data_IF_438760461933
#
_entry.id   IF_438760461933
#
_cell.length_a   1.000
_cell.length_b   1.000
_cell.length_c   1.000
_cell.angle_alpha   90.00
_cell.angle_beta   90.00
_cell.angle_gamma   90.00
#
_symmetry.space_group_name_H-M   'P 1'
#
loop_
_entity.id
_entity.type
_entity.pdbx_description
1 polymer ?
#
# COMPACT_ATOMS: atom_id res chain seq x y z
N UNK A 1 36.34 -7.21 3.69
CA UNK A 1 35.22 -6.53 4.25
C UNK A 1 34.06 -7.11 4.88
N UNK A 2 33.60 -6.13 6.04
CA UNK A 2 32.59 -6.83 6.65
C UNK A 2 31.69 -6.89 5.54
N UNK A 3 30.83 -7.67 5.15
CA UNK A 3 29.50 -7.83 4.95
C UNK A 3 28.29 -7.70 5.16
N UNK A 4 27.59 -6.60 5.23
CA UNK A 4 26.43 -5.82 5.90
C UNK A 4 25.46 -6.56 5.23
N UNK A 5 24.31 -6.71 5.58
CA UNK A 5 23.01 -7.51 5.76
C UNK A 5 22.65 -6.55 3.96
N UNK A 6 22.25 -5.53 4.07
CA UNK A 6 22.17 -4.82 2.56
C UNK A 6 22.69 -5.46 1.45
N UNK A 7 24.56 -5.27 1.40
CA UNK A 7 25.42 -6.02 0.57
C UNK A 7 24.89 -7.48 0.66
N UNK A 8 24.07 -8.26 1.22
CA UNK A 8 24.43 -9.49 1.16
C UNK A 8 22.75 -9.88 0.14
N UNK A 9 21.92 -9.14 0.13
CA UNK A 9 20.62 -8.74 0.09
C UNK A 9 20.73 -8.13 -1.78
N UNK A 10 21.37 -6.95 -1.92
CA UNK A 10 22.10 -6.64 -3.30
C UNK A 10 22.44 -7.48 -4.06
N UNK A 11 23.50 -8.30 -3.12
CA UNK A 11 23.68 -9.76 -4.41
C UNK A 11 23.33 -10.49 -4.74
N UNK A 12 21.54 -11.12 -3.56
CA UNK A 12 21.23 -12.24 -3.74
C UNK A 12 19.81 -11.25 -5.11
N UNK A 13 19.55 -10.11 -4.94
CA UNK A 13 19.06 -9.66 -5.92
C UNK A 13 19.28 -9.61 -7.53
N UNK A 14 20.82 -9.03 -7.15
CA UNK A 14 21.44 -9.18 -8.81
C UNK A 14 21.76 -10.64 -9.05
N UNK A 15 21.79 -11.63 -8.08
CA UNK A 15 21.67 -12.79 -8.59
C UNK A 15 20.82 -13.68 -8.96
N UNK A 16 19.18 -13.33 -8.17
CA UNK A 16 18.26 -13.82 -8.71
C UNK A 16 18.05 -14.19 -10.52
N UNK A 17 17.36 -15.24 -10.15
CA UNK A 17 17.94 -15.97 -11.57
C UNK A 17 16.02 -16.49 -12.16
N UNK A 18 15.49 -17.16 -11.29
CA UNK A 18 13.78 -17.22 -11.50
C UNK A 18 13.16 -16.32 -10.83
N UNK A 19 11.97 -16.59 -11.34
CA UNK A 19 10.51 -16.35 -10.58
C UNK A 19 10.22 -17.22 -9.32
N UNK A 20 9.84 -16.68 -8.45
CA UNK A 20 9.37 -17.69 -7.13
C UNK A 20 8.37 -18.66 -7.52
N UNK A 21 6.92 -18.23 -8.22
CA UNK A 21 5.87 -19.11 -8.25
C UNK A 21 5.67 -19.88 -9.54
N UNK A 22 6.34 -19.27 -10.50
CA UNK A 22 6.58 -19.47 -12.01
C UNK A 22 7.92 -20.16 -12.54
N UNK A 23 8.35 -21.22 -12.94
CA UNK A 23 9.07 -22.36 -13.41
C UNK A 23 9.76 -21.18 -15.02
N UNK A 24 10.18 -19.42 -14.42
CA UNK A 24 10.27 -18.44 -14.86
C UNK A 24 11.23 -17.87 -15.14
N UNK A 25 12.76 -17.97 -16.11
CA UNK A 25 13.80 -16.60 -15.73
C UNK A 25 13.41 -15.79 -15.33
N UNK A 26 14.00 -14.86 -14.04
CA UNK A 26 13.99 -13.59 -13.96
C UNK A 26 14.82 -12.58 -15.05
N UNK A 27 13.21 -11.46 -15.46
CA UNK A 27 13.65 -10.22 -16.22
C UNK A 27 14.92 -9.98 -16.34
N UNK A 28 16.02 -9.44 -17.10
CA UNK A 28 17.00 -8.47 -17.19
C UNK A 28 15.97 -6.89 -16.55
N UNK A 29 16.64 -6.68 -15.66
CA UNK A 29 16.52 -5.23 -14.95
C UNK A 29 17.71 -4.18 -15.17
N UNK A 30 17.10 -3.49 -15.98
CA UNK A 30 18.23 -2.27 -16.41
C UNK A 30 18.12 -1.57 -15.29
N UNK A 31 16.86 -1.18 -14.72
CA UNK A 31 17.11 0.16 -13.30
C UNK A 31 16.11 -0.90 -12.03
N UNK A 32 16.77 -0.82 -11.31
CA UNK A 32 16.51 -1.59 -10.44
C UNK A 32 15.37 -0.85 -8.74
N UNK A 33 14.18 -0.89 -9.30
CA UNK A 33 13.32 -0.57 -8.59
C UNK A 33 13.28 -0.85 -7.22
N UNK A 34 13.04 -0.06 -6.04
CA UNK A 34 13.00 -0.07 -5.20
C UNK A 34 11.52 0.49 -4.98
N UNK A 35 10.50 -0.33 -3.94
CA UNK A 35 9.66 0.66 -3.27
C UNK A 35 9.63 0.45 -1.57
N UNK A 36 9.03 1.65 -1.21
CA UNK A 36 8.86 1.50 0.29
C UNK A 36 7.05 2.15 0.05
N UNK A 37 6.52 2.10 0.91
CA UNK A 37 5.10 2.58 1.42
C UNK A 37 4.37 2.66 2.46
N UNK A 38 3.59 3.41 2.53
CA UNK A 38 2.77 3.89 3.97
C UNK A 38 1.45 4.37 3.37
N UNK A 39 0.22 3.88 4.16
CA UNK A 39 -1.12 4.50 3.93
C UNK A 39 -0.66 5.50 5.02
N UNK A 40 -1.04 6.91 4.44
CA UNK A 40 -1.34 8.37 4.79
C UNK A 40 -2.84 8.39 5.58
N UNK A 41 -3.59 7.69 6.15
CA UNK A 41 -5.12 7.82 6.37
C UNK A 41 -4.84 7.85 8.16
N UNK A 42 -3.48 7.98 8.61
CA UNK A 42 -2.35 9.29 9.72
C UNK A 42 -1.61 9.91 9.62
N UNK A 43 -0.95 9.82 10.77
CA UNK A 43 0.47 11.21 10.37
C UNK A 43 1.00 10.43 10.50
N UNK A 44 2.08 10.20 9.32
CA UNK A 44 3.60 9.37 9.82
C UNK A 44 4.53 9.95 10.53
N UNK A 45 5.36 8.21 11.24
CA UNK A 45 5.95 8.76 12.23
C UNK A 45 7.20 7.23 11.95
N UNK A 46 8.74 8.07 12.74
CA UNK A 46 9.80 6.90 12.97
C UNK A 46 9.22 5.90 12.62
N UNK A 47 8.55 4.74 12.77
CA UNK A 47 8.23 3.41 12.98
C UNK A 47 8.11 3.45 11.26
N UNK A 48 7.56 4.29 10.29
CA UNK A 48 7.27 4.50 9.01
C UNK A 48 8.67 4.49 8.66
N UNK A 49 9.60 5.87 8.81
CA UNK A 49 10.64 6.22 8.16
C UNK A 49 11.80 5.10 8.32
N UNK A 50 11.74 4.18 9.06
CA UNK A 50 12.37 2.58 9.29
C UNK A 50 12.25 2.06 8.84
N UNK A 51 10.81 1.73 7.75
CA UNK A 51 11.52 1.03 6.24
C UNK A 51 11.50 1.55 5.45
N UNK A 52 11.32 2.96 4.92
CA UNK A 52 12.26 3.82 3.92
C UNK A 52 13.79 3.62 4.37
N UNK A 53 14.47 3.97 5.58
CA UNK A 53 15.84 3.91 5.61
C UNK A 53 16.11 2.47 5.10
N UNK A 54 15.81 1.00 5.68
CA UNK A 54 16.16 0.12 5.10
C UNK A 54 15.93 -0.26 3.48
N UNK A 55 15.13 0.50 3.00
CA UNK A 55 14.72 0.36 1.50
C UNK A 55 16.41 1.41 1.44
N UNK A 56 16.53 2.27 1.33
CA UNK A 56 17.89 3.50 1.30
C UNK A 56 19.40 2.29 1.55
N UNK A 57 19.29 1.98 2.64
CA UNK A 57 20.43 0.88 2.61
C UNK A 57 20.85 0.29 1.47
N UNK A 58 19.65 -0.49 1.07
CA UNK A 58 19.90 -1.33 -0.09
C UNK A 58 19.94 -0.57 -1.27
N UNK A 59 19.27 0.85 -1.31
CA UNK A 59 19.88 0.79 -3.04
C UNK A 59 21.22 1.37 -3.12
N UNK A 60 21.51 2.07 -2.05
CA UNK A 60 22.62 2.19 -1.79
C UNK A 60 24.06 0.89 -2.02
N UNK A 61 23.38 -0.05 -1.41
CA UNK A 61 24.43 -1.49 -1.80
C UNK A 61 23.91 -1.38 -3.09
N UNK A 62 23.15 -1.43 -3.37
CA UNK A 62 22.93 -1.92 -4.86
C UNK A 62 23.62 -0.82 -5.74
N UNK A 63 23.68 0.32 -5.53
CA UNK A 63 24.70 1.17 -5.94
C UNK A 63 26.35 1.22 -6.10
N UNK A 64 26.47 0.71 -4.92
CA UNK A 64 28.14 0.08 -4.55
C UNK A 64 28.40 -0.99 -5.35
N UNK A 65 27.05 -1.99 -5.86
CA UNK A 65 27.59 -2.65 -7.19
C UNK A 65 27.47 -2.53 -8.17
N UNK A 66 27.37 -1.17 -8.79
CA UNK A 66 27.06 -0.39 -9.82
C UNK A 66 26.05 -0.57 -10.56
N UNK A 67 24.56 -0.61 -10.18
CA UNK A 67 23.39 -1.00 -10.46
C UNK A 67 22.85 0.27 -10.85
N UNK A 68 22.24 0.80 -11.39
CA UNK A 68 20.79 1.76 -11.72
C UNK A 68 19.89 1.30 -10.46
N UNK A 69 20.00 2.48 -9.59
CA UNK A 69 18.71 2.14 -8.80
C UNK A 69 17.65 3.19 -8.60
N UNK A 70 16.41 3.21 -8.45
CA UNK A 70 15.55 4.37 -7.86
C UNK A 70 14.74 3.59 -6.77
N UNK A 71 14.69 4.69 -5.66
CA UNK A 71 14.13 4.34 -4.81
C UNK A 71 13.02 4.81 -4.50
N UNK A 72 11.36 4.37 -4.98
CA UNK A 72 10.17 4.78 -4.22
C UNK A 72 9.34 5.16 -3.13
N UNK A 73 8.56 6.26 -2.92
CA UNK A 73 8.39 6.03 -1.49
C UNK A 73 7.07 6.25 -1.77
N UNK A 74 5.58 5.20 -1.76
CA UNK A 74 4.18 5.67 -2.51
C UNK A 74 4.08 6.13 -0.84
N UNK A 75 2.75 7.02 -1.11
CA UNK A 75 1.17 7.37 -0.48
C UNK A 75 0.55 6.01 -0.74
N UNK A 76 -0.36 5.51 0.05
CA UNK A 76 -1.37 4.61 -0.28
C UNK A 76 -2.55 5.68 0.22
N UNK A 77 -3.48 7.23 -0.51
CA UNK A 77 -3.90 7.86 -0.59
C UNK A 77 -5.20 7.73 -0.82
N UNK A 78 -5.29 6.52 -1.73
CA UNK A 78 -7.00 6.04 -1.86
C UNK A 78 -7.01 5.30 -0.27
N UNK A 79 -6.31 5.20 0.74
CA UNK A 79 -7.32 4.74 1.64
C UNK A 79 -7.99 5.35 2.87
N UNK A 80 -9.02 4.92 3.09
CA UNK A 80 -10.04 5.65 3.76
C UNK A 80 -9.92 6.26 4.89
N UNK A 81 -10.09 7.39 5.67
CA UNK A 81 -10.25 8.08 6.59
C UNK A 81 -10.68 7.18 7.65
N UNK A 82 -10.13 6.71 8.60
CA UNK A 82 -10.91 5.03 9.47
C UNK A 82 -10.80 6.11 10.87
N UNK A 83 -10.79 6.97 11.23
CA UNK A 83 -10.77 7.44 12.30
C UNK A 83 -10.17 8.88 12.24
N UNK A 84 -10.68 9.97 13.37
CA UNK A 84 -9.90 11.36 13.09
C UNK A 84 -8.51 11.29 13.87
N UNK A 85 -7.11 11.32 13.27
CA UNK A 85 -6.25 10.97 14.01
C UNK A 85 -5.89 12.33 15.19
N UNK A 86 -5.09 11.84 16.31
CA UNK A 86 -4.67 12.77 17.24
C UNK A 86 -3.68 14.38 16.43
N UNK A 87 -4.50 15.51 16.89
CA UNK A 87 -4.16 16.62 16.25
C UNK A 87 -4.42 17.22 14.91
N UNK A 88 -5.50 16.47 14.63
CA UNK A 88 -6.60 16.96 13.90
C UNK A 88 -7.77 17.23 13.96
N UNK A 89 -8.60 18.51 13.56
CA UNK A 89 -9.40 19.12 14.18
C UNK A 89 -11.40 17.84 14.15
N UNK A 90 -12.00 18.17 15.34
CA UNK A 90 -12.79 17.23 15.07
C UNK A 90 -13.71 17.29 14.20
N UNK A 91 -14.18 18.34 13.56
CA UNK A 91 -14.37 18.91 12.64
C UNK A 91 -13.92 17.57 11.02
N UNK A 92 -13.33 16.67 10.89
CA UNK A 92 -13.00 16.18 10.04
C UNK A 92 -13.82 15.12 10.28
N UNK A 93 -14.37 14.65 11.48
CA UNK A 93 -15.31 13.51 11.21
C UNK A 93 -16.42 13.42 10.08
N UNK A 94 -17.13 14.49 9.74
CA UNK A 94 -17.66 14.52 8.08
C UNK A 94 -16.93 14.06 6.93
N UNK A 95 -15.76 13.85 7.08
CA UNK A 95 -15.05 13.01 5.93
C UNK A 95 -14.60 11.71 6.20
N UNK A 96 -14.88 11.07 7.36
CA UNK A 96 -14.98 9.46 7.36
C UNK A 96 -14.97 8.58 6.64
N UNK A 97 -14.29 8.01 6.06
CA UNK A 97 -14.75 6.83 5.09
C UNK A 97 -14.51 7.05 3.70
N UNK A 98 -14.02 8.24 3.71
CA UNK A 98 -13.61 9.08 1.94
C UNK A 98 -12.19 8.85 1.99
N UNK A 99 -11.56 9.04 0.71
CA UNK A 99 -10.54 8.55 0.67
C UNK A 99 -9.38 9.73 0.90
N UNK A 100 -8.12 9.60 1.47
CA UNK A 100 -7.34 10.76 2.09
C UNK A 100 -6.79 11.61 1.32
N UNK A 101 -6.70 11.28 -0.04
CA UNK A 101 -6.61 12.19 -1.36
C UNK A 101 -8.01 13.00 -1.38
N UNK A 102 -8.43 12.63 -1.28
CA UNK A 102 -9.78 13.63 -1.62
C UNK A 102 -10.52 14.32 -0.22
N UNK A 103 -9.68 14.58 1.05
CA UNK A 103 -10.30 15.25 2.20
C UNK A 103 -9.15 16.56 2.12
N UNK A 104 -9.38 17.64 2.43
CA UNK A 104 -8.86 19.12 2.47
C UNK A 104 -7.67 19.03 3.39
N UNK A 105 -6.72 19.48 3.13
CA UNK A 105 -5.80 19.81 4.19
C UNK A 105 -5.62 20.03 5.13
N UNK A 106 -5.68 19.35 6.63
CA UNK A 106 -6.12 20.04 7.85
C UNK A 106 -5.30 22.03 8.44
N UNK A 107 -5.04 22.13 7.90
CA UNK A 107 -3.73 23.20 7.80
C UNK A 107 -4.11 24.27 6.31
N UNK A 108 -4.77 23.87 5.63
CA UNK A 108 -5.26 24.97 4.40
C UNK A 108 -4.18 25.14 3.26
N UNK A 109 -3.14 24.65 3.94
CA UNK A 109 -1.57 24.72 2.98
C UNK A 109 -1.24 23.90 1.97
N UNK A 110 -1.80 23.11 1.22
CA UNK A 110 -1.70 22.27 0.16
C UNK A 110 -3.23 21.46 -0.19
N UNK A 111 -3.15 20.88 -1.06
CA UNK A 111 -4.37 20.22 -2.28
C UNK A 111 -5.09 19.41 -1.02
N UNK A 112 -4.63 18.70 -0.19
CA UNK A 112 -5.19 17.58 0.61
C UNK A 112 -4.63 17.00 1.62
N UNK A 113 -5.35 16.28 2.80
CA UNK A 113 -4.81 15.93 3.81
C UNK A 113 -3.94 14.74 3.73
N UNK A 114 -3.69 14.21 2.55
CA UNK A 114 -2.59 13.06 1.85
C UNK A 114 -1.14 14.05 1.66
N UNK A 115 -1.09 14.81 1.04
CA UNK A 115 -0.22 15.83 0.51
C UNK A 115 0.19 16.77 1.14
N UNK A 116 -0.45 17.13 2.42
CA UNK A 116 0.20 17.92 3.51
C UNK A 116 1.13 16.75 4.51
N UNK A 117 0.97 15.67 4.95
CA UNK A 117 1.74 14.64 5.67
C UNK A 117 2.73 14.54 4.37
N UNK A 118 2.72 13.65 3.40
CA UNK A 118 3.46 13.18 2.13
C UNK A 118 4.46 14.30 1.98
N UNK A 119 4.41 15.57 2.20
CA UNK A 119 5.05 16.38 1.84
C UNK A 119 6.12 16.54 3.17
N UNK A 120 5.68 16.74 4.51
CA UNK A 120 6.15 17.05 5.56
C UNK A 120 7.03 15.41 5.64
N UNK A 121 6.48 14.51 5.59
CA UNK A 121 7.40 13.16 5.88
C UNK A 121 8.46 13.15 4.74
N UNK A 122 8.53 13.29 3.36
CA UNK A 122 9.39 12.88 2.67
C UNK A 122 10.08 14.55 2.74
N UNK A 123 10.10 15.88 3.09
CA UNK A 123 11.11 16.89 3.38
C UNK A 123 11.81 16.17 4.68
N UNK A 124 11.24 15.66 5.69
CA UNK A 124 12.03 14.79 6.72
C UNK A 124 13.00 14.32 7.06
N UNK A 125 12.53 13.02 5.65
CA UNK A 125 13.93 12.06 5.14
C UNK A 125 14.20 12.67 4.57
N UNK A 126 14.40 13.65 3.37
CA UNK A 126 15.74 14.07 2.81
C UNK A 126 16.49 14.70 3.74
N UNK A 127 16.06 15.61 4.85
CA UNK A 127 16.33 16.89 5.63
C UNK A 127 17.06 16.07 6.83
N UNK A 128 16.67 15.10 7.36
CA UNK A 128 17.57 14.84 8.45
C UNK A 128 17.89 13.51 8.62
N UNK A 129 17.46 12.61 7.17
CA UNK A 129 18.12 11.22 7.35
C UNK A 129 18.83 11.25 6.01
N UNK A 130 18.95 11.67 5.14
CA UNK A 130 19.54 12.31 3.93
C UNK A 130 19.00 11.19 2.94
N UNK A 131 17.74 10.53 2.80
CA UNK A 131 17.57 10.22 1.92
C UNK A 131 16.62 10.28 0.91
N UNK A 132 17.22 9.96 -0.12
CA UNK A 132 16.60 10.56 -1.84
C UNK A 132 15.68 9.63 -1.98
N UNK A 133 14.41 9.74 -2.88
CA UNK A 133 13.63 9.01 -2.83
C UNK A 133 12.77 9.85 -3.95
N UNK A 134 11.79 9.24 -5.14
CA UNK A 134 10.94 9.37 -6.30
C UNK A 134 9.34 9.20 -5.25
N UNK A 135 8.29 10.18 -5.09
CA UNK A 135 7.04 10.03 -4.85
C UNK A 135 6.29 9.50 -5.47
N UNK A 136 5.37 8.48 -5.43
CA UNK A 136 4.38 8.22 -5.83
C UNK A 136 3.22 8.26 -4.81
N UNK A 137 1.87 8.39 -5.52
CA UNK A 137 0.63 8.44 -4.89
C UNK A 137 -0.73 7.20 -5.84
N UNK A 138 -1.06 6.93 -5.14
CA UNK A 138 -2.06 5.87 -5.67
C UNK A 138 -3.21 6.30 -5.77
N UNK A 139 -4.02 7.21 -5.54
CA UNK A 139 -4.88 8.13 -6.01
C UNK A 139 -4.41 8.82 -7.58
N UNK A 140 -3.46 9.37 -7.34
CA UNK A 140 -2.42 9.88 -9.14
C UNK A 140 -2.57 8.38 -9.80
N UNK A 141 -2.35 7.30 -9.64
CA UNK A 141 -2.24 5.81 -10.17
C UNK A 141 -3.79 5.97 -10.54
N UNK A 142 -4.61 5.58 -10.02
CA UNK A 142 -6.14 5.51 -10.04
C UNK A 142 -6.39 6.47 -11.41
N UNK A 143 -6.48 7.86 -10.75
CA UNK A 143 -6.99 8.64 -11.83
C UNK A 143 -6.50 8.81 -12.97
N UNK A 144 -4.99 9.26 -13.23
CA UNK A 144 -4.42 9.33 -14.26
C UNK A 144 -4.65 8.06 -15.68
N UNK A 145 -5.34 6.70 -14.82
CA UNK A 145 -5.52 5.64 -15.41
C UNK A 145 -4.22 4.56 -15.68
N UNK A 146 -3.05 4.84 -15.24
CA UNK A 146 -2.15 4.14 -14.70
C UNK A 146 -2.17 2.70 -14.72
N UNK A 147 -2.84 2.35 -13.32
CA UNK A 147 -3.56 1.57 -13.08
C UNK A 147 -4.56 0.42 -14.16
N UNK A 148 -5.19 1.17 -14.89
CA UNK A 148 -6.22 0.80 -15.70
C UNK A 148 -5.80 -0.78 -16.34
N UNK A 149 -4.91 -0.65 -17.02
CA UNK A 149 -4.57 -1.96 -17.73
C UNK A 149 -4.49 -2.82 -17.02
N UNK A 150 -3.93 -3.30 -15.22
CA UNK A 150 -3.89 -3.99 -14.31
C UNK A 150 -5.29 -4.12 -13.92
N UNK A 151 -6.11 -3.12 -13.74
CA UNK A 151 -7.27 -3.75 -13.27
C UNK A 151 -8.15 -4.65 -14.14
N UNK A 152 -8.06 -4.70 -15.47
CA UNK A 152 -8.27 -5.48 -16.63
C UNK A 152 -7.83 -6.76 -16.37
N UNK A 153 -6.78 -6.66 -16.50
CA UNK A 153 -5.80 -8.18 -15.82
C UNK A 153 -6.42 -8.40 -14.99
N UNK A 154 -6.34 -7.98 -13.92
CA UNK A 154 -7.18 -8.85 -12.81
C UNK A 154 -8.28 -9.40 -12.72
N UNK A 155 -9.34 -8.29 -13.45
CA UNK A 155 -11.12 -8.79 -13.62
C UNK A 155 -11.01 -10.20 -14.66
N UNK A 156 -9.61 -9.74 -15.09
CA UNK A 156 -9.80 -11.23 -16.49
C UNK A 156 -9.37 -12.36 -16.12
N UNK A 157 -8.75 -12.12 -14.93
CA UNK A 157 -8.43 -13.64 -14.34
C UNK A 157 -8.85 -13.78 -12.59
N UNK A 158 -10.39 -13.38 -12.77
CA UNK A 158 -10.93 -13.06 -11.26
C UNK A 158 -10.89 -14.40 -10.53
N UNK A 159 -10.98 -15.19 -11.12
CA UNK A 159 -10.75 -16.85 -10.72
C UNK A 159 -9.63 -17.32 -10.56
N UNK A 160 -8.60 -16.66 -10.79
CA UNK A 160 -6.94 -17.36 -10.32
C UNK A 160 -6.74 -16.41 -9.01
N UNK A 161 -7.12 -15.00 -9.16
CA UNK A 161 -7.07 -14.36 -7.87
C UNK A 161 -8.00 -14.87 -6.88
N UNK A 162 -8.83 -15.08 -7.01
CA UNK A 162 -9.58 -16.08 -5.80
C UNK A 162 -9.23 -17.42 -5.16
N UNK A 163 -8.30 -18.54 -6.14
CA UNK A 163 -7.99 -19.09 -5.93
C UNK A 163 -6.63 -19.00 -4.93
N UNK A 164 -5.94 -17.91 -5.17
CA UNK A 164 -4.74 -17.70 -4.67
C UNK A 164 -4.94 -16.89 -3.55
N UNK A 165 -6.26 -16.19 -2.90
CA UNK A 165 -6.26 -15.51 -2.08
C UNK A 165 -7.12 -16.48 -1.01
N UNK A 166 -7.86 -17.43 -1.67
CA UNK A 166 -8.39 -18.51 -0.77
C UNK A 166 -7.48 -19.03 0.12
N UNK A 167 -6.09 -19.77 -0.49
CA UNK A 167 -5.50 -20.58 -0.03
C UNK A 167 -5.25 -19.34 2.06
N UNK A 168 -5.20 -18.68 2.12
CA UNK A 168 -4.69 -17.63 3.19
C UNK A 168 -6.38 -17.49 3.48
N UNK A 169 -7.07 -18.00 3.90
CA UNK A 169 -8.68 -18.04 4.28
C UNK A 169 -9.46 -19.18 4.61
N UNK A 170 -9.87 -19.38 6.21
CA UNK A 170 -10.88 -20.04 6.40
C UNK A 170 -11.97 -20.36 5.64
N UNK A 171 -12.67 -19.18 5.48
CA UNK A 171 -13.77 -18.99 4.83
C UNK A 171 -13.42 -18.37 3.66
N UNK A 172 -13.70 -19.48 2.50
CA UNK A 172 -13.66 -18.98 0.64
C UNK A 172 -14.26 -18.00 0.59
N UNK A 173 -13.79 -17.12 -0.30
CA UNK A 173 -14.55 -15.42 -1.19
C UNK A 173 -15.78 -15.96 -1.67
N UNK A 174 -16.70 -14.88 -1.51
CA UNK A 174 -17.85 -15.35 -2.24
C UNK A 174 -17.86 -15.90 -3.84
N UNK A 175 -18.87 -16.85 -4.15
CA UNK A 175 -18.91 -17.13 -5.62
C UNK A 175 -18.87 -15.43 -6.42
N UNK A 176 -19.51 -15.04 -6.57
CA UNK A 176 -19.62 -13.75 -6.90
C UNK A 176 -19.10 -12.75 -6.33
N UNK A 177 -17.44 -12.37 -6.21
CA UNK A 177 -16.39 -11.03 -5.48
C UNK A 177 -15.89 -10.56 -6.53
N UNK A 178 -15.59 -9.36 -5.93
CA UNK A 178 -15.06 -8.53 -6.84
C UNK A 178 -13.41 -7.94 -5.52
N UNK A 179 -12.43 -7.85 -6.50
CA UNK A 179 -11.50 -6.84 -5.49
C UNK A 179 -11.58 -5.36 -6.08
N UNK A 180 -12.41 -5.08 -6.77
CA UNK A 180 -12.68 -3.39 -6.78
C UNK A 180 -13.50 -3.00 -6.01
N UNK A 181 -13.19 -1.28 -5.38
CA UNK A 181 -13.96 -0.89 -4.46
C UNK A 181 -14.01 0.25 -4.82
N UNK A 182 -15.78 0.90 -5.07
CA UNK A 182 -15.78 2.36 -6.14
C UNK A 182 -15.67 3.28 -4.79
N UNK A 183 -15.40 4.56 -4.90
CA UNK A 183 -15.68 5.80 -4.58
C UNK A 183 -16.92 5.85 -4.61
N UNK A 184 -18.04 6.17 -4.30
CA UNK A 184 -19.62 6.51 -4.13
C UNK A 184 -19.54 8.30 -4.88
N UNK A 185 -20.07 8.24 -6.16
CA UNK A 185 -20.08 9.39 -6.82
C UNK A 185 -20.58 10.43 -6.31
N UNK A 186 -22.00 9.81 -5.24
CA UNK A 186 -22.87 11.34 -4.33
C UNK A 186 -21.90 11.87 -3.56
N UNK A 187 -21.40 10.79 -2.60
CA UNK A 187 -20.77 11.24 -1.15
C UNK A 187 -19.32 11.24 -0.87
N UNK A 188 -19.05 10.47 -2.14
CA UNK A 188 -17.60 10.90 -2.10
C UNK A 188 -16.83 9.59 -1.04
N UNK A 189 -17.77 9.03 0.09
CA UNK A 189 -17.71 7.88 0.72
C UNK A 189 -16.51 6.50 -0.32
N UNK A 190 -15.46 5.75 -0.03
CA UNK A 190 -15.35 4.49 -0.36
C UNK A 190 -15.77 3.48 0.00
N UNK A 191 -16.00 4.11 1.71
CA UNK A 191 -15.76 2.47 2.63
C UNK A 191 -17.32 1.76 2.65
N UNK A 192 -18.38 2.78 2.21
CA UNK A 192 -19.66 2.40 2.20
C UNK A 192 -20.09 1.86 1.38
N UNK A 193 -19.38 1.37 0.36
CA UNK A 193 -20.14 1.16 -1.81
C UNK A 193 -19.75 -0.48 -0.67
N UNK A 194 -20.74 -1.03 -1.49
CA UNK A 194 -21.21 -2.06 -1.23
C UNK A 194 -21.22 -2.95 -3.16
N UNK A 195 -20.12 -3.30 -3.85
CA UNK A 195 -20.71 -3.47 -5.09
C UNK A 195 -21.92 -4.54 -5.20
N UNK A 196 -23.15 -4.83 -5.91
CA UNK A 196 -24.32 -5.93 -6.32
C UNK A 196 -23.90 -6.48 -7.61
N UNK A 197 -23.05 -5.94 -8.37
CA UNK A 197 -22.52 -6.70 -9.58
C UNK A 197 -21.48 -6.06 -10.19
N UNK A 198 -21.00 -6.93 -11.46
CA UNK A 198 -19.66 -6.44 -11.83
C UNK A 198 -19.40 -7.06 -13.18
N UNK A 199 -18.94 -6.75 -14.19
CA UNK A 199 -18.79 -7.32 -15.22
C UNK A 199 -16.83 -6.76 -16.12
N UNK A 200 -16.70 -6.88 -17.34
CA UNK A 200 -15.42 -6.68 -17.75
C UNK A 200 -15.21 -4.91 -17.45
N UNK A 201 -15.93 -4.13 -17.36
CA UNK A 201 -16.11 -2.89 -17.81
C UNK A 201 -16.21 -2.22 -16.45
N UNK A 202 -16.87 -2.38 -15.26
CA UNK A 202 -16.97 -1.70 -14.06
C UNK A 202 -18.14 -2.92 -13.43
N UNK A 203 -18.56 -2.13 -12.26
CA UNK A 203 -19.52 -2.81 -11.16
C UNK A 203 -20.28 -1.70 -10.85
N UNK A 204 -21.75 -2.33 -10.41
CA UNK A 204 -22.72 -1.76 -9.99
C UNK A 204 -22.91 -1.83 -8.61
N UNK A 205 -22.37 -0.61 -7.62
CA UNK A 205 -22.98 -0.42 -6.16
C UNK A 205 -24.26 0.31 -5.19
N UNK A 206 -24.28 -0.06 -4.24
CA UNK A 206 -25.23 0.51 -3.35
C UNK A 206 -24.37 1.34 -2.00
N UNK A 207 -24.43 2.66 -1.94
CA UNK A 207 -23.92 3.13 -0.94
C UNK A 207 -24.63 3.03 0.61
N UNK A 208 -24.05 2.43 1.51
CA UNK A 208 -24.85 1.60 2.59
C UNK A 208 -24.29 1.62 3.85
N UNK A 209 -24.45 1.88 5.09
CA UNK A 209 -23.84 1.97 6.28
C UNK A 209 -22.58 1.44 6.30
N UNK A 210 -21.27 1.85 6.80
CA UNK A 210 -20.42 1.12 7.18
C UNK A 210 -19.98 1.31 8.67
N UNK A 211 -18.98 0.04 9.30
CA UNK A 211 -19.10 0.03 10.75
C UNK A 211 -17.31 -0.69 10.68
N UNK A 212 -16.34 0.13 10.64
CA UNK A 212 -15.40 -0.16 11.33
C UNK A 212 -14.79 -0.70 12.37
N UNK A 213 -14.80 -1.80 12.71
CA UNK A 213 -14.28 -2.97 14.20
C UNK A 213 -13.10 -3.65 13.79
N UNK A 214 -12.69 -4.35 15.19
CA UNK A 214 -11.40 -5.23 14.89
C UNK A 214 -12.57 -6.36 15.02
N UNK A 215 -11.83 -7.68 14.70
CA UNK A 215 -12.32 -8.81 14.76
C UNK A 215 -12.63 -9.38 16.15
N UNK A 216 -14.26 -9.47 16.48
CA UNK A 216 -14.79 -9.97 17.75
C UNK A 216 -14.42 -8.64 18.62
N UNK A 217 -14.31 -7.28 17.92
CA UNK A 217 -14.34 -6.05 19.19
C UNK A 217 -15.74 -4.97 18.80
N UNK A 218 -16.24 -3.84 19.22
CA UNK A 218 -17.16 -3.24 18.79
C UNK A 218 -17.10 -2.12 17.92
N UNK A 219 -17.87 -1.40 16.99
CA UNK A 219 -17.42 -1.14 16.07
C UNK A 219 -16.78 0.94 17.08
N UNK A 220 -15.70 0.98 16.36
CA UNK A 220 -15.29 2.07 17.12
C UNK A 220 -15.06 3.09 15.86
N UNK A 221 -15.48 3.09 14.46
CA UNK A 221 -16.10 4.43 13.94
C UNK A 221 -17.52 3.44 12.72
N UNK A 222 -18.45 4.87 13.03
CA UNK A 222 -19.35 3.80 11.75
C UNK A 222 -19.56 5.20 11.30
N UNK A 223 -20.17 5.18 9.78
CA UNK A 223 -20.12 5.70 8.63
C UNK A 223 -21.21 5.46 7.87
N UNK A 224 -22.40 6.63 7.52
CA UNK A 224 -23.21 6.57 7.37
C UNK A 224 -23.65 6.39 6.06
N UNK A 225 -23.56 5.48 4.90
CA UNK A 225 -23.89 5.41 3.53
C UNK A 225 -24.92 6.80 3.29
N UNK A 226 -25.25 6.39 1.73
CA UNK A 226 -26.00 7.77 1.45
C UNK A 226 -27.57 7.18 1.20
N UNK A 227 -27.12 5.90 0.41
CA UNK A 227 -28.64 5.72 -0.06
C UNK A 227 -28.31 5.24 -1.58
N UNK A 228 -27.27 6.06 -2.24
CA UNK A 228 -26.83 6.57 -3.86
C UNK A 228 -26.70 4.96 -3.92
N UNK A 229 -27.55 4.57 -5.19
CA UNK A 229 -26.88 3.33 -6.41
C UNK A 229 -26.23 3.97 -7.75
N UNK A 230 -24.92 3.69 -7.73
CA UNK A 230 -24.45 4.06 -9.31
C UNK A 230 -23.95 3.16 -9.76
N UNK A 231 -22.71 3.14 -10.77
CA UNK A 231 -22.10 2.61 -11.57
C UNK A 231 -20.81 3.44 -11.43
N UNK A 232 -19.65 2.38 -11.19
CA UNK A 232 -17.89 2.54 -11.59
C UNK A 232 -17.89 1.98 -12.49
N UNK A 233 -17.26 2.61 -13.58
CA UNK A 233 -16.43 1.76 -14.83
C UNK A 233 -14.96 2.15 -14.13
N UNK A 234 -14.12 0.84 -14.15
CA UNK A 234 -12.64 0.62 -14.17
C UNK A 234 -11.26 2.03 -14.42
N UNK A 235 -11.95 2.01 -16.04
CA UNK A 235 -11.00 3.27 -16.62
C UNK A 235 -11.62 4.73 -16.09
N UNK A 236 -12.05 4.75 -15.03
CA UNK A 236 -12.30 6.07 -14.41
C UNK A 236 -11.32 6.89 -13.52
N UNK A 237 -10.89 5.31 -12.80
CA UNK A 237 -10.16 5.03 -12.18
C UNK A 237 -10.73 6.21 -10.26
N UNK A 238 -12.15 6.07 -10.44
CA UNK A 238 -12.94 6.40 -9.46
C UNK A 238 -13.43 5.16 -8.47
N UNK A 239 -11.98 3.94 -7.71
CA UNK A 239 -12.24 3.62 -7.13
C UNK A 239 -10.79 2.65 -6.65
N UNK A 240 -10.70 1.64 -6.12
CA UNK A 240 -9.05 1.29 -5.65
C UNK A 240 -9.62 -0.57 -5.48
N UNK A 241 -8.42 -1.17 -6.01
CA UNK A 241 -8.29 -2.75 -5.93
C UNK A 241 -7.86 -2.83 -4.25
N UNK A 242 -8.83 -3.73 -3.51
CA UNK A 242 -8.34 -4.20 -2.20
C UNK A 242 -6.95 -4.58 -2.12
N UNK A 243 -6.55 -4.16 -0.83
CA UNK A 243 -4.99 -4.26 -1.14
C UNK A 243 -3.86 -4.56 -1.40
N UNK A 244 -4.66 -6.34 -0.99
CA UNK A 244 -3.64 -7.60 -1.22
C UNK A 244 -3.56 -7.62 -2.57
N UNK A 245 -4.44 -7.24 -3.71
CA UNK A 245 -4.74 -7.14 -5.12
C UNK A 245 -3.83 -5.87 -5.79
N UNK A 246 -4.24 -4.52 -4.85
CA UNK A 246 -3.35 -3.46 -5.16
C UNK A 246 -2.02 -3.53 -5.40
N UNK A 247 -1.18 -4.31 -4.20
CA UNK A 247 0.13 -3.86 -3.95
C UNK A 247 0.58 -4.79 -5.19
N UNK A 248 0.05 -5.94 -5.34
CA UNK A 248 0.95 -6.40 -6.86
C UNK A 248 0.42 -5.40 -7.81
N UNK A 249 -0.65 -4.85 -8.18
CA UNK A 249 -0.69 -4.26 -9.25
C UNK A 249 0.29 -2.94 -9.14
N UNK A 250 0.86 -2.93 -7.74
CA UNK A 250 2.09 -1.56 -7.68
C UNK A 250 3.14 -1.82 -8.12
N UNK A 251 3.65 -3.16 -7.66
CA UNK A 251 4.93 -4.21 -7.95
C UNK A 251 5.26 -4.35 -9.42
N UNK A 252 4.06 -4.53 -10.26
CA UNK A 252 4.13 -5.19 -11.62
C UNK A 252 3.40 -4.02 -12.51
N UNK A 253 3.15 -2.20 -12.12
CA UNK A 253 2.87 -1.74 -12.55
C UNK A 253 4.17 -0.41 -12.98
N UNK A 254 5.21 -0.67 -11.95
CA UNK A 254 6.27 0.21 -11.55
C UNK A 254 7.36 -0.32 -11.17
N UNK A 255 7.62 -2.00 -11.65
CA UNK A 255 8.47 -2.77 -12.11
C UNK A 255 9.64 -3.09 -11.21
N UNK A 256 8.72 -2.64 -9.26
CA UNK A 256 9.60 -3.24 -8.58
C UNK A 256 9.94 -4.45 -8.63
N UNK A 257 11.50 -4.36 -8.28
CA UNK A 257 12.17 -5.44 -8.06
C UNK A 257 12.33 -5.57 -6.50
N UNK A 258 12.35 -4.81 -5.40
CA UNK A 258 12.40 -5.09 -4.16
C UNK A 258 11.50 -3.99 -3.39
N UNK A 259 10.78 -4.84 -2.64
CA UNK A 259 10.00 -4.29 -1.26
C UNK A 259 9.95 -5.12 -0.06
N UNK A 260 10.48 -4.78 0.86
CA UNK A 260 10.26 -5.28 1.77
C UNK A 260 9.32 -4.60 2.95
N UNK A 261 8.43 -5.44 4.12
CA UNK A 261 7.69 -4.74 5.03
C UNK A 261 7.89 -5.26 6.57
N UNK A 262 7.23 -4.71 7.24
CA UNK A 262 6.75 -5.72 8.51
C UNK A 262 6.12 -6.89 8.74
N UNK A 263 6.62 -7.36 9.55
CA UNK A 263 6.56 -9.32 10.59
C UNK A 263 5.14 -9.81 9.97
N UNK A 264 3.78 -8.67 9.62
CA UNK A 264 2.43 -8.72 10.04
C UNK A 264 2.63 -9.50 9.08
N UNK A 265 2.87 -8.62 7.53
CA UNK A 265 2.78 -9.39 6.16
C UNK A 265 3.09 -10.15 5.75
N UNK A 266 4.50 -10.46 6.37
CA UNK A 266 4.94 -11.67 6.07
C UNK A 266 4.75 -13.31 6.78
N UNK A 267 3.55 -12.58 7.86
CA UNK A 267 3.40 -14.34 8.35
C UNK A 267 2.98 -15.51 7.23
N UNK A 268 3.15 -16.87 7.88
CA UNK A 268 2.42 -18.11 6.87
C UNK A 268 1.15 -17.39 6.36
N UNK A 269 0.62 -17.43 4.89
CA UNK A 269 -0.18 -16.60 4.51
C UNK A 269 -0.59 -15.57 4.49
N UNK A 270 0.68 -14.64 4.99
CA UNK A 270 0.24 -13.25 5.15
C UNK A 270 0.14 -12.69 3.43
N UNK A 271 0.29 -11.68 3.55
CA UNK A 271 -0.25 -10.38 2.61
C UNK A 271 0.35 -10.59 1.66
N UNK A 272 2.02 -10.30 1.93
CA UNK A 272 3.11 -10.27 1.07
C UNK A 272 3.24 -11.78 0.08
N UNK A 273 3.13 -12.89 0.79
CA UNK A 273 2.76 -14.08 -0.28
C UNK A 273 1.29 -14.00 -1.21
N UNK A 274 0.38 -13.35 -0.86
CA UNK A 274 -0.97 -13.39 -1.46
C UNK A 274 -0.47 -12.52 -2.63
N UNK A 275 -0.23 -11.27 -2.74
CA UNK A 275 0.63 -10.23 -3.52
C UNK A 275 1.44 -10.37 -4.16
N UNK A 276 2.49 -11.53 -4.06
CA UNK A 276 3.63 -12.48 -4.84
C UNK A 276 3.16 -13.24 -5.31
N UNK A 277 2.27 -14.03 -5.16
CA UNK A 277 1.51 -15.06 -6.08
C UNK A 277 0.68 -14.32 -7.21
N UNK A 278 -0.27 -13.66 -6.84
CA UNK A 278 -1.29 -12.57 -7.65
C UNK A 278 -0.13 -12.30 -8.96
N UNK A 279 1.25 -11.60 -8.36
CA UNK A 279 1.79 -10.50 -9.37
C UNK A 279 2.48 -11.60 -10.31
N UNK A 280 3.09 -12.78 -10.18
CA UNK A 280 3.35 -13.45 -10.72
C UNK A 280 2.26 -13.79 -11.39
N UNK A 281 1.44 -14.96 -10.94
CA UNK A 281 0.76 -15.78 -12.37
C UNK A 281 -0.41 -14.99 -12.82
N UNK A 282 -0.33 -13.77 -12.35
CA UNK A 282 -1.94 -12.56 -12.56
C UNK A 282 -0.97 -11.78 -13.89
N UNK A 283 -0.17 -11.11 -13.04
CA UNK A 283 0.41 -9.92 -13.65
C UNK A 283 1.93 -9.97 -14.26
N UNK A 284 2.23 -11.20 -14.16
CA UNK A 284 3.20 -11.71 -15.12
C UNK A 284 4.70 -11.16 -14.76
N UNK A 285 4.99 -10.52 -13.53
CA UNK A 285 6.31 -9.75 -12.94
C UNK A 285 6.83 -10.25 -11.61
N UNK A 286 7.55 -10.31 -11.37
CA UNK A 286 8.18 -11.21 -9.98
C UNK A 286 8.03 -10.67 -9.33
N UNK A 287 7.70 -11.69 -8.28
CA UNK A 287 7.25 -11.14 -6.64
C UNK A 287 8.76 -10.44 -5.73
N UNK A 288 8.70 -8.91 -5.52
CA UNK A 288 9.56 -7.96 -4.95
C UNK A 288 10.43 -8.44 -4.07
N UNK A 289 11.13 -10.13 -3.93
CA UNK A 289 11.81 -10.34 -2.65
C UNK A 289 12.69 -11.84 -3.43
N UNK A 290 13.65 -11.95 -3.23
CA UNK A 290 14.77 -13.18 -3.57
C UNK A 290 14.15 -14.38 -2.24
N UNK A 291 13.73 -15.42 -2.74
CA UNK A 291 13.05 -16.38 -1.75
C UNK A 291 14.32 -17.43 -1.32
N UNK A 292 15.44 -17.02 -1.66
CA UNK A 292 16.64 -18.01 -1.65
C UNK A 292 17.04 -18.11 -0.32
N UNK A 293 17.06 -16.88 0.51
CA UNK A 293 17.12 -16.92 1.91
C UNK A 293 15.95 -16.57 3.04
N UNK A 294 15.95 -17.19 4.13
CA UNK A 294 15.63 -16.47 5.34
C UNK A 294 15.16 -15.32 5.29
N UNK A 295 13.49 -14.45 4.71
CA UNK A 295 13.19 -13.21 5.04
C UNK A 295 13.29 -12.83 6.57
N UNK A 296 14.09 -11.72 6.55
CA UNK A 296 14.58 -10.77 7.76
C UNK A 296 12.95 -9.96 7.85
N UNK A 297 11.86 -10.03 8.19
CA UNK A 297 10.87 -9.26 8.23
C UNK A 297 11.12 -7.82 9.24
N UNK A 298 10.99 -6.94 8.83
CA UNK A 298 11.34 -5.94 10.47
C UNK A 298 10.42 -5.95 11.25
N UNK A 299 10.97 -5.89 12.53
CA UNK A 299 10.40 -5.66 13.98
C UNK A 299 9.62 -4.24 14.51
N UNK A 300 8.63 -4.69 15.06
CA UNK A 300 8.38 -2.74 15.67
C UNK A 300 9.58 -2.20 16.24
N UNK A 301 9.11 -0.94 15.82
CA UNK A 301 9.79 -0.51 17.11
C UNK A 301 8.76 0.14 18.09
N UNK A 302 9.76 0.32 19.11
CA UNK A 302 8.81 0.64 20.99
C UNK A 302 9.27 1.65 21.50
N UNK A 303 8.54 2.62 21.40
CA UNK A 303 9.19 3.76 22.71
C UNK A 303 8.56 3.69 24.17
N UNK A 304 9.31 3.07 25.29
CA UNK A 304 9.17 2.79 26.76
C UNK A 304 8.40 1.73 26.53
N UNK A 305 8.86 0.56 25.85
CA UNK A 305 8.35 -0.50 25.68
C UNK A 305 7.40 -1.27 25.07
N UNK A 306 6.29 -0.31 24.49
CA UNK A 306 5.01 0.06 23.62
C UNK A 306 5.48 0.21 22.29
N UNK A 307 4.57 -0.58 21.71
CA UNK A 307 4.39 -0.13 20.33
C UNK A 307 3.99 0.74 19.47
N UNK A 308 4.87 1.58 19.22
CA UNK A 308 4.10 2.76 18.34
C UNK A 308 2.88 2.90 17.63
N UNK A 309 1.81 3.56 17.80
CA UNK A 309 0.83 3.42 16.84
C UNK A 309 0.06 5.35 16.98
N UNK A 310 0.32 5.63 15.46
CA UNK A 310 -0.67 6.82 15.84
C UNK A 310 -1.83 6.96 15.77
N UNK A 311 -2.83 5.68 16.24
CA UNK A 311 -3.93 5.82 16.73
C UNK A 311 -4.04 5.99 18.35
N UNK A 312 -2.58 5.67 19.19
CA UNK A 312 -2.36 5.54 20.52
C UNK A 312 -2.12 7.25 21.08
N UNK A 313 -1.39 7.63 20.14
CA UNK A 313 -0.77 9.00 20.17
C UNK A 313 0.95 8.66 20.65
N UNK A 314 0.86 7.44 20.77
CA UNK A 314 2.59 7.57 21.55
C UNK A 314 3.70 7.48 20.46
N UNK A 315 3.52 8.39 19.09
CA UNK A 315 3.93 8.35 17.93
C UNK A 315 5.14 9.87 18.30
N UNK A 316 6.21 9.54 17.58
CA UNK A 316 7.51 10.19 17.30
C UNK A 316 7.29 10.81 15.83
N UNK A 317 6.84 11.95 15.47
CA UNK A 317 6.78 12.06 13.96
C UNK A 317 8.18 12.10 13.42
N UNK A 318 8.64 12.29 12.01
CA UNK A 318 10.00 12.06 11.52
C UNK A 318 10.33 14.02 11.60
N UNK A 319 9.65 14.72 12.12
CA UNK A 319 10.00 15.97 12.02
C UNK A 319 10.58 16.43 13.28
N UNK A 320 9.71 16.04 14.69
CA UNK A 320 9.98 16.15 15.58
C UNK A 320 11.08 15.15 16.01
N UNK A 321 11.08 14.57 15.69
CA UNK A 321 12.47 13.42 16.03
C UNK A 321 14.01 13.81 15.92
N UNK A 322 14.40 15.42 15.51
CA UNK A 322 15.54 15.73 15.81
C UNK A 322 15.48 16.69 17.55
N UNK A 323 14.25 16.52 17.51
CA UNK A 323 14.61 17.19 19.12
C UNK A 323 13.69 15.80 20.17
N UNK A 324 13.21 15.02 19.80
CA UNK A 324 13.10 13.92 20.72
C UNK A 324 13.79 13.42 21.83
#
# INVERSE_FOLDING_TARGET
MTVYWADTLAREIVGRKKYNYLDKPFPEIKTYYIKSSTSISGVPHIGNASDVIRHDALARALRDLGKPVTLFWLAEDMDALRKVPAGIPKSFEKYLGMPVADIPCPEGCCESYSKHFSNLFVNSLKEHFGVELVFKSTAGAYRSGEFTPYIKKIMKNLELVKEIWNKSRETPLPERWTPWKPVCDNCGKIMTTVVKDFDEKGVTYVCEDYEFRKYGEEAYTKVSGCGYEGESKYSKGNGKLLWRVEWAVEWAAWKIIFEGAGKEHFMPTGAFWTAGEICERVLDWPEPHPCENPLQPYEYLTVDGKKMSASVGNVVSTWDWPTF
#
